data_IF_835158477299
#
_entry.id   IF_835158477299
#
_cell.length_a   1.000
_cell.length_b   1.000
_cell.length_c   1.000
_cell.angle_alpha   90.00
_cell.angle_beta   90.00
_cell.angle_gamma   90.00
#
_symmetry.space_group_name_H-M   'P 1'
#
loop_
_entity.id
_entity.type
_entity.pdbx_description
1 polymer ?
#
# COMPACT_ATOMS: atom_id res chain seq x y z
N UNK A 1 -26.66 -25.14 49.98
CA UNK A 1 -25.60 -24.39 49.19
C UNK A 1 -24.20 -24.96 48.21
N UNK A 2 -24.20 -26.38 47.95
CA UNK A 2 -24.30 -26.99 46.33
C UNK A 2 -23.13 -26.64 45.41
N UNK A 3 -22.19 -27.16 46.18
CA UNK A 3 -21.49 -27.99 44.61
C UNK A 3 -20.38 -27.13 43.43
N UNK A 4 -19.34 -27.72 43.22
CA UNK A 4 -19.18 -27.04 41.71
C UNK A 4 -17.37 -27.44 42.06
N UNK A 5 -17.18 -28.91 41.34
CA UNK A 5 -15.71 -29.35 40.66
C UNK A 5 -15.65 -29.35 39.57
N UNK A 6 -14.25 -29.56 39.27
CA UNK A 6 -13.84 -29.88 37.84
C UNK A 6 -13.71 -28.67 36.83
N UNK A 7 -13.38 -28.90 35.68
CA UNK A 7 -11.97 -29.34 35.12
C UNK A 7 -10.89 -28.39 34.65
N UNK A 8 -9.76 -29.06 34.27
CA UNK A 8 -9.02 -28.61 32.60
C UNK A 8 -8.82 -27.29 31.76
N UNK A 9 -8.06 -27.04 31.65
CA UNK A 9 -7.73 -26.15 30.96
C UNK A 9 -7.40 -26.64 29.66
N UNK A 10 -8.07 -27.11 28.52
CA UNK A 10 -7.21 -27.44 27.46
C UNK A 10 -8.14 -26.49 25.86
N UNK A 11 -7.45 -27.21 24.67
CA UNK A 11 -7.90 -26.65 23.59
C UNK A 11 -7.83 -25.58 23.02
N UNK A 12 -6.79 -25.21 22.58
CA UNK A 12 -6.43 -24.51 21.62
C UNK A 12 -7.57 -24.43 20.17
N UNK A 13 -8.31 -22.73 19.64
CA UNK A 13 -8.62 -22.83 18.57
C UNK A 13 -7.77 -22.04 17.66
N UNK A 14 -6.99 -22.88 17.00
CA UNK A 14 -7.39 -23.18 15.77
C UNK A 14 -8.08 -22.33 14.52
N UNK A 15 -7.32 -21.94 13.71
CA UNK A 15 -7.25 -21.71 12.19
C UNK A 15 -8.78 -21.30 11.87
N UNK A 16 -9.43 -20.37 12.35
CA UNK A 16 -10.24 -19.45 11.67
C UNK A 16 -10.38 -19.07 9.90
N UNK A 17 -10.24 -20.35 9.57
CA UNK A 17 -10.46 -20.05 7.98
C UNK A 17 -11.52 -19.57 7.47
N UNK A 18 -12.12 -18.21 8.40
CA UNK A 18 -13.64 -18.14 7.96
C UNK A 18 -13.92 -16.84 6.78
N UNK A 19 -14.69 -17.85 5.94
CA UNK A 19 -15.60 -17.41 4.58
C UNK A 19 -15.15 -15.73 4.85
N UNK A 20 -14.62 -14.91 4.08
CA UNK A 20 -15.49 -12.84 4.45
C UNK A 20 -16.94 -12.65 4.33
N UNK A 21 -17.22 -11.97 5.60
CA UNK A 21 -18.31 -11.46 5.65
C UNK A 21 -19.12 -10.99 4.28
N UNK A 22 -20.82 -11.71 4.64
CA UNK A 22 -21.08 -11.24 2.89
C UNK A 22 -21.28 -9.95 2.45
N UNK A 23 -20.94 -9.20 2.92
CA UNK A 23 -20.97 -7.74 2.91
C UNK A 23 -19.22 -7.32 2.26
N UNK A 24 -18.75 -8.30 2.35
CA UNK A 24 -17.59 -8.42 1.44
C UNK A 24 -17.62 -8.81 -0.06
N UNK A 25 -18.24 -9.78 0.38
CA UNK A 25 -18.69 -10.43 -1.18
C UNK A 25 -19.90 -9.94 -2.04
N UNK A 26 -20.38 -9.05 -1.56
CA UNK A 26 -21.52 -8.08 -2.06
C UNK A 26 -21.47 -6.90 -2.74
N UNK A 27 -20.25 -6.82 -2.49
CA UNK A 27 -19.99 -5.28 -3.38
C UNK A 27 -20.58 -5.28 -4.55
N UNK A 28 -21.57 -4.19 -4.82
CA UNK A 28 -22.31 -4.21 -5.88
C UNK A 28 -21.15 -3.62 -7.10
N UNK A 29 -20.63 -4.66 -8.17
CA UNK A 29 -20.11 -4.42 -8.82
C UNK A 29 -20.55 -2.98 -10.08
N UNK A 30 -19.88 -2.28 -9.63
CA UNK A 30 -20.16 -0.83 -10.08
C UNK A 30 -19.07 -1.32 -11.89
N UNK A 31 -20.17 -0.84 -12.76
CA UNK A 31 -19.16 -1.46 -14.17
C UNK A 31 -17.76 -0.66 -14.36
N UNK A 32 -16.71 -1.12 -14.72
CA UNK A 32 -15.45 -0.26 -14.45
C UNK A 32 -15.38 1.16 -15.31
N UNK A 33 -15.49 1.93 -14.89
CA UNK A 33 -15.73 3.46 -15.51
C UNK A 33 -14.67 3.25 -16.43
N UNK A 34 -15.05 3.74 -17.39
CA UNK A 34 -13.89 3.86 -19.09
C UNK A 34 -13.06 5.09 -18.54
N UNK A 35 -11.79 4.62 -18.69
CA UNK A 35 -10.56 5.90 -18.79
C UNK A 35 -10.71 7.36 -18.93
N UNK A 36 -10.55 8.36 -18.24
CA UNK A 36 -11.12 9.14 -18.89
C UNK A 36 -9.69 10.35 -18.59
N UNK A 37 -9.16 10.74 -20.02
CA UNK A 37 -8.05 11.27 -20.66
C UNK A 37 -8.32 12.87 -20.56
N UNK A 38 -7.09 13.84 -20.24
CA UNK A 38 -6.76 15.36 -20.11
C UNK A 38 -5.74 15.35 -20.53
N UNK A 39 -5.94 16.06 -21.94
CA UNK A 39 -4.18 16.66 -22.22
C UNK A 39 -4.12 17.67 -21.39
N UNK A 40 -2.80 17.40 -20.70
CA UNK A 40 -1.74 18.71 -20.26
C UNK A 40 -1.04 19.88 -20.72
N UNK A 41 -0.49 18.98 -22.21
CA UNK A 41 0.57 19.56 -23.37
C UNK A 41 0.06 18.58 -24.51
N UNK A 42 1.01 19.52 -25.00
CA UNK A 42 1.05 18.57 -26.57
C UNK A 42 1.66 16.93 -26.37
N UNK A 43 2.55 16.96 -25.50
CA UNK A 43 3.08 15.30 -25.10
C UNK A 43 3.02 14.62 -24.02
N UNK A 44 2.02 15.37 -23.16
CA UNK A 44 1.25 14.39 -21.81
C UNK A 44 -0.08 14.79 -21.83
N UNK A 45 -0.33 13.42 -21.33
CA UNK A 45 -1.77 13.25 -21.10
C UNK A 45 -1.86 12.42 -19.87
N UNK A 46 -3.07 12.85 -19.07
CA UNK A 46 -3.58 12.67 -17.96
C UNK A 46 -4.34 11.79 -17.87
N UNK A 47 -4.36 10.18 -17.90
CA UNK A 47 -5.44 9.23 -17.41
C UNK A 47 -6.10 8.64 -16.41
N UNK A 48 -7.05 9.40 -15.75
CA UNK A 48 -8.06 8.92 -14.73
C UNK A 48 -8.66 7.28 -15.17
N UNK A 49 -8.04 6.50 -14.31
CA UNK A 49 -8.22 5.20 -14.69
C UNK A 49 -8.98 4.83 -12.96
N UNK A 50 -9.74 3.32 -13.17
CA UNK A 50 -10.50 2.69 -11.98
C UNK A 50 -9.65 1.36 -11.94
N UNK A 51 -8.71 1.01 -11.32
CA UNK A 51 -8.17 -0.06 -11.46
C UNK A 51 -7.27 -0.47 -9.99
N UNK A 52 -6.61 -1.17 -10.42
CA UNK A 52 -5.75 -2.28 -8.78
C UNK A 52 -4.09 -2.13 -9.07
N UNK A 53 -3.32 -1.20 -8.50
CA UNK A 53 -2.01 -0.91 -8.65
C UNK A 53 -1.15 -2.22 -8.63
N UNK A 54 -1.26 -3.38 -8.09
CA UNK A 54 -0.21 -4.52 -8.59
C UNK A 54 -0.32 -4.81 -9.16
N UNK A 55 -1.69 -5.34 -10.26
CA UNK A 55 -1.55 -5.90 -11.75
C UNK A 55 -1.77 -4.23 -13.21
N UNK A 56 -1.14 -3.23 -13.09
CA UNK A 56 -0.74 -2.79 -14.17
C UNK A 56 0.49 -2.89 -14.62
N UNK A 57 0.31 -3.09 -15.99
CA UNK A 57 1.67 -3.44 -16.77
C UNK A 57 2.19 -2.68 -17.61
N UNK A 58 0.94 -1.70 -18.16
CA UNK A 58 1.34 -0.53 -19.23
C UNK A 58 2.44 0.18 -18.80
N UNK A 59 3.24 0.32 -17.92
CA UNK A 59 3.61 1.49 -17.19
C UNK A 59 4.75 0.99 -16.89
N UNK A 60 5.75 1.98 -16.11
CA UNK A 60 7.29 2.06 -16.52
C UNK A 60 7.49 1.88 -14.69
N UNK A 61 6.60 3.17 -14.18
CA UNK A 61 6.80 2.89 -12.32
C UNK A 61 5.34 3.21 -11.98
N UNK A 62 5.54 2.44 -10.81
CA UNK A 62 4.19 2.79 -10.23
C UNK A 62 4.82 3.25 -8.54
N UNK A 63 3.62 4.86 -8.13
CA UNK A 63 4.17 5.29 -7.37
C UNK A 63 3.12 4.82 -5.91
N UNK A 64 3.72 4.44 -4.44
CA UNK A 64 3.25 4.18 -3.69
C UNK A 64 3.36 5.41 -2.54
N UNK A 65 2.06 4.92 -1.88
CA UNK A 65 2.53 5.95 -0.37
C UNK A 65 2.84 4.90 0.64
N UNK A 66 4.49 5.32 1.04
CA UNK A 66 5.32 4.67 1.88
C UNK A 66 5.50 4.96 3.34
N UNK A 67 5.59 4.65 4.51
CA UNK A 67 6.17 4.85 5.46
C UNK A 67 7.38 5.42 5.58
N UNK A 68 7.72 6.38 6.32
CA UNK A 68 9.13 6.80 6.46
C UNK A 68 9.82 5.86 6.49
N UNK A 69 10.03 4.25 7.00
CA UNK A 69 10.94 3.85 7.23
C UNK A 69 10.73 2.72 6.17
N UNK A 70 10.35 2.86 4.92
CA UNK A 70 9.87 2.24 3.74
C UNK A 70 9.57 0.73 4.21
N UNK A 71 8.87 0.40 5.22
CA UNK A 71 8.03 -0.64 5.51
C UNK A 71 6.79 -0.48 5.19
N UNK A 72 6.29 -2.16 4.77
CA UNK A 72 4.96 -1.93 4.09
C UNK A 72 4.01 -0.92 5.19
N UNK A 73 2.65 -0.54 4.87
CA UNK A 73 1.57 -0.07 5.61
C UNK A 73 1.18 -0.73 5.99
N UNK A 74 0.75 -1.48 6.98
CA UNK A 74 -0.47 -2.08 7.17
C UNK A 74 -1.53 -1.45 6.76
N UNK A 75 -2.35 -2.36 6.19
CA UNK A 75 -4.48 -2.22 5.81
C UNK A 75 -4.22 -0.77 4.81
N UNK A 76 -2.49 0.05 4.24
CA UNK A 76 -3.10 0.67 2.71
C UNK A 76 -2.81 0.22 1.66
N UNK A 77 -3.34 1.32 1.05
CA UNK A 77 -3.31 0.25 -0.58
C UNK A 77 -2.28 0.29 -1.50
N UNK A 78 -1.37 0.76 -0.55
CA UNK A 78 0.11 0.41 -1.04
C UNK A 78 0.48 -1.48 -0.03
N UNK A 79 -0.12 -1.68 0.44
CA UNK A 79 0.29 -3.30 1.26
C UNK A 79 -0.36 -4.31 -0.41
N UNK A 80 -1.09 -4.02 -0.87
CA UNK A 80 -1.39 -4.86 -1.94
C UNK A 80 -0.06 -5.12 -3.03
N UNK A 81 0.60 -4.08 -3.20
CA UNK A 81 1.74 -3.74 -3.84
C UNK A 81 2.85 -4.34 -3.30
N UNK A 82 3.09 -4.45 -1.70
CA UNK A 82 4.57 -5.15 -1.37
C UNK A 82 3.78 -6.57 -1.07
N UNK A 83 2.72 -7.05 -1.31
CA UNK A 83 2.12 -8.25 -1.02
C UNK A 83 2.69 -9.06 -2.77
N UNK A 84 1.96 -7.59 -3.36
CA UNK A 84 2.13 -8.40 -5.16
C UNK A 84 4.15 -8.48 -5.59
N UNK A 85 4.49 -7.84 -4.96
CA UNK A 85 6.06 -6.87 -5.40
C UNK A 85 6.89 -8.31 -4.35
N UNK A 86 6.33 -8.53 -3.23
CA UNK A 86 6.85 -10.02 -2.44
C UNK A 86 8.18 -9.46 -1.80
N UNK A 87 8.91 -10.76 -1.04
CA UNK A 87 10.09 -10.27 -0.44
C UNK A 87 11.33 -9.77 -0.91
N UNK A 88 11.33 -9.49 -2.83
CA UNK A 88 12.10 -8.85 -3.29
C UNK A 88 12.37 -7.62 -3.14
N UNK A 89 10.78 -6.99 -3.21
CA UNK A 89 10.39 -5.21 -2.86
C UNK A 89 10.77 -4.89 -1.51
N UNK A 90 10.67 -5.78 -0.67
CA UNK A 90 10.98 -5.53 0.80
C UNK A 90 12.56 -5.54 0.89
N UNK A 91 13.28 -6.14 -0.01
CA UNK A 91 14.88 -6.25 0.18
C UNK A 91 15.42 -5.78 -0.32
N UNK A 92 14.58 -4.74 -1.57
CA UNK A 92 15.45 -4.22 -1.97
C UNK A 92 15.02 -2.94 -1.18
N UNK A 93 14.19 -2.54 -0.26
CA UNK A 93 13.69 -1.36 0.21
C UNK A 93 14.97 -1.25 1.63
N UNK A 94 15.12 -2.33 2.27
CA UNK A 94 15.91 -2.52 2.93
C UNK A 94 17.75 -2.23 2.31
N UNK A 95 17.70 -2.27 1.10
CA UNK A 95 19.39 -1.65 0.74
C UNK A 95 19.34 -0.11 0.35
N UNK A 96 17.91 0.30 0.75
CA UNK A 96 18.16 2.26 0.94
C UNK A 96 18.66 2.52 2.08
N UNK A 97 19.53 3.85 1.99
CA UNK A 97 20.86 3.45 2.93
C UNK A 97 19.42 4.85 4.08
N UNK A 98 19.75 4.44 5.09
CA UNK A 98 18.75 5.34 6.85
C UNK A 98 19.43 6.68 6.70
N UNK A 99 18.42 7.67 6.46
CA UNK A 99 19.41 8.98 6.95
C UNK A 99 19.21 9.36 7.93
N UNK A 100 18.46 8.85 8.92
CA UNK A 100 18.02 9.13 10.16
C UNK A 100 17.89 7.59 11.66
N UNK A 101 18.54 7.42 12.34
CA UNK A 101 18.26 6.36 12.91
C UNK A 101 16.35 5.40 12.43
N UNK A 102 16.53 4.45 11.80
CA UNK A 102 14.90 3.69 11.22
C UNK A 102 14.27 4.69 10.15
N UNK A 103 15.34 5.69 9.66
CA UNK A 103 14.30 6.45 8.79
C UNK A 103 14.61 6.61 7.27
N UNK A 104 14.46 6.10 6.68
CA UNK A 104 14.50 5.77 4.85
C UNK A 104 14.39 6.95 3.72
N UNK A 105 13.10 7.34 4.24
CA UNK A 105 12.72 7.91 3.53
C UNK A 105 11.90 9.26 4.15
N UNK A 106 12.52 10.47 4.49
CA UNK A 106 11.85 11.60 5.18
C UNK A 106 10.37 11.66 4.56
N UNK A 107 9.53 12.88 5.58
CA UNK A 107 8.21 12.57 4.96
C UNK A 107 8.60 14.12 4.05
N UNK A 108 7.70 14.06 2.48
CA UNK A 108 8.10 15.03 1.47
C UNK A 108 8.87 14.78 0.84
N UNK A 109 9.65 13.44 0.73
CA UNK A 109 10.44 12.84 -0.21
C UNK A 109 10.04 11.52 -0.86
N UNK A 110 10.67 11.23 -1.38
CA UNK A 110 10.28 10.23 -2.59
C UNK A 110 12.04 9.26 -2.30
N UNK A 111 11.74 7.70 -2.52
CA UNK A 111 12.72 6.55 -2.85
C UNK A 111 12.16 6.06 -3.98
N UNK A 112 13.00 5.80 -4.88
CA UNK A 112 13.10 4.92 -5.95
C UNK A 112 13.79 2.81 -5.89
N UNK A 113 12.76 2.30 -6.03
CA UNK A 113 13.30 1.09 -6.01
C UNK A 113 13.27 -0.18 -7.03
N UNK A 114 13.75 -0.86 -7.49
CA UNK A 114 13.16 -2.05 -8.32
C UNK A 114 11.70 -3.17 -7.90
N UNK A 115 10.98 -3.27 -8.69
CA UNK A 115 9.54 -3.72 -8.21
C UNK A 115 9.51 -5.17 -7.79
N UNK A 116 10.37 -5.97 -7.59
CA UNK A 116 9.90 -7.24 -7.05
C UNK A 116 9.96 -8.19 -8.25
N UNK A 117 8.59 -8.68 -7.89
CA UNK A 117 7.72 -9.62 -9.03
C UNK A 117 6.47 -8.83 -9.46
N UNK A 118 6.37 -7.63 -9.15
CA UNK A 118 5.36 -6.88 -9.73
C UNK A 118 5.62 -6.91 -11.68
N UNK A 119 4.57 -6.65 -12.01
CA UNK A 119 4.84 -6.58 -13.91
C UNK A 119 5.00 -4.85 -14.02
N UNK A 120 5.99 -4.39 -13.49
CA UNK A 120 6.58 -3.06 -13.87
C UNK A 120 8.20 -3.02 -13.52
N UNK A 121 8.90 -2.21 -14.09
CA UNK A 121 10.54 -2.19 -13.50
C UNK A 121 10.59 -1.51 -12.29
N UNK A 122 10.12 -0.72 -11.68
CA UNK A 122 10.13 0.25 -10.70
C UNK A 122 9.07 0.63 -9.66
N UNK A 123 9.63 1.33 -8.52
CA UNK A 123 8.43 1.40 -6.70
C UNK A 123 8.83 2.70 -6.73
N UNK A 124 8.26 3.78 -7.11
CA UNK A 124 8.69 5.04 -6.36
C UNK A 124 7.72 5.08 -5.01
N UNK A 125 8.40 5.32 -3.88
CA UNK A 125 7.97 5.04 -2.62
C UNK A 125 7.86 6.65 -1.77
N UNK A 126 6.70 7.12 -1.94
CA UNK A 126 6.42 8.61 -1.46
C UNK A 126 6.23 8.30 -0.06
N UNK A 127 7.22 9.63 0.54
CA UNK A 127 6.63 9.34 2.20
C UNK A 127 5.59 10.75 2.30
N UNK A 128 4.31 10.60 2.30
CA UNK A 128 3.24 11.86 2.38
C UNK A 128 3.14 11.80 3.79
N UNK A 129 3.13 13.05 4.54
CA UNK A 129 2.46 13.62 5.61
C UNK A 129 1.50 13.09 6.20
N UNK A 130 1.08 12.41 7.45
CA UNK A 130 0.11 12.36 7.80
C UNK A 130 -0.45 13.46 8.37
N UNK A 131 -1.84 13.07 7.36
CA UNK A 131 -3.04 14.77 7.17
C UNK A 131 -3.20 14.91 8.83
N UNK A 132 -3.34 16.36 9.33
CA UNK A 132 -3.35 16.48 10.23
C UNK A 132 -4.75 17.60 10.22
N UNK A 133 -3.89 18.71 9.60
CA UNK A 133 -4.47 19.91 9.01
C UNK A 133 -3.90 20.42 7.73
N UNK A 134 -4.37 21.40 6.64
CA UNK A 134 -4.53 21.46 5.52
C UNK A 134 -2.85 23.06 5.58
N UNK A 135 -3.26 23.34 5.99
CA UNK A 135 -1.69 24.79 6.37
C UNK A 135 -0.80 23.61 6.72
N UNK A 136 -0.08 22.63 7.43
CA UNK A 136 0.69 22.05 7.41
C UNK A 136 1.07 20.74 6.75
N UNK A 137 0.14 20.51 6.32
CA UNK A 137 0.21 18.83 5.33
C UNK A 137 -0.04 19.24 3.81
N UNK A 138 -0.21 20.10 3.16
CA UNK A 138 -0.25 20.61 2.06
C UNK A 138 0.85 20.92 1.02
N UNK A 139 1.79 21.91 2.08
CA UNK A 139 3.01 22.26 1.45
C UNK A 139 4.21 20.65 1.49
N UNK A 140 4.28 20.04 2.46
CA UNK A 140 4.54 18.64 2.41
C UNK A 140 4.76 17.48 1.40
N UNK A 141 3.24 18.08 0.73
CA UNK A 141 3.09 16.86 -0.80
C UNK A 141 3.25 17.70 -1.68
N UNK A 142 3.51 18.88 -1.64
CA UNK A 142 3.76 19.73 -2.97
C UNK A 142 4.84 19.73 -3.07
N UNK A 143 5.82 19.06 -2.63
CA UNK A 143 7.50 18.72 -2.48
C UNK A 143 7.71 17.59 -2.75
N UNK A 144 6.80 16.50 -2.87
CA UNK A 144 7.35 15.27 -3.12
C UNK A 144 7.24 14.83 -4.13
#
# INVERSE_FOLDING_TARGET
>A
MSDGAASTASSANSDGGGEPPEWLSTRPSRPPKAPTSYQVNEVCTLIIQHGDLSKVTSVDAVVICASPRLVCCEGGADSSVYHAGGPDLLAECHLVPEVLAGVRCPIGEARLTGAGRLPVAYVIHAAGPAFREHAASAPLLARA
#
